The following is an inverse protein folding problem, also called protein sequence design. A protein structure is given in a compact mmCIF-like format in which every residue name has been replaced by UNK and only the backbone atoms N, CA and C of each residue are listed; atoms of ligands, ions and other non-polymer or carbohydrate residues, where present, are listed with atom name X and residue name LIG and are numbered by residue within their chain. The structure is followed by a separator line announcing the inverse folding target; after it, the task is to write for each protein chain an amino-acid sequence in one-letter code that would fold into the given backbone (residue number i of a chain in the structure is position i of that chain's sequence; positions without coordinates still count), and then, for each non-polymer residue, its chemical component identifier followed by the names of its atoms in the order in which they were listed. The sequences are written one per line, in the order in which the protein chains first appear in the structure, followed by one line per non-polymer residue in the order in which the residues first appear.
data_IF_876793439333
#
_entry.id   IF_876793439333
#
_cell.length_a   1.000
_cell.length_b   1.000
_cell.length_c   1.000
_cell.angle_alpha   90.00
_cell.angle_beta   90.00
_cell.angle_gamma   90.00
#
_symmetry.space_group_name_H-M   'P 1'
#
loop_
_entity.id
_entity.type
_entity.pdbx_description
1 polymer ?
#
# COMPACT_ATOMS: atom_id res chain seq x y z
N UNK A 1 -16.93 5.64 -10.11
CA UNK A 1 -16.21 6.66 -9.20
C UNK A 1 -16.81 7.43 -8.43
N UNK A 2 -17.42 8.43 -8.82
CA UNK A 2 -18.08 9.40 -7.83
C UNK A 2 -18.60 9.15 -7.09
N UNK A 3 -20.09 8.17 -7.15
CA UNK A 3 -20.22 7.42 -5.83
C UNK A 3 -19.57 6.97 -5.12
N UNK A 4 -18.48 5.77 -5.06
CA UNK A 4 -17.84 5.60 -3.91
C UNK A 4 -17.14 6.29 -3.71
N UNK A 5 -16.27 7.58 -3.93
CA UNK A 5 -15.86 9.05 -3.21
C UNK A 5 -17.19 9.71 -2.46
N UNK A 6 -18.32 9.71 -2.62
CA UNK A 6 -19.60 10.38 -2.51
C UNK A 6 -19.56 9.12 -0.87
N UNK A 7 -20.05 8.21 -1.06
CA UNK A 7 -20.06 7.13 -0.02
C UNK A 7 -18.99 7.02 0.64
N UNK A 8 -17.50 6.88 0.40
CA UNK A 8 -16.57 6.92 1.18
C UNK A 8 -16.38 8.49 2.46
N UNK A 9 -16.88 9.58 1.88
CA UNK A 9 -17.05 11.10 2.71
C UNK A 9 -18.30 10.84 3.61
N UNK A 10 -19.81 10.16 2.67
CA UNK A 10 -20.88 10.34 3.65
C UNK A 10 -20.39 8.94 5.25
N UNK A 11 -19.60 7.77 4.82
CA UNK A 11 -19.10 6.79 6.46
C UNK A 11 -18.28 7.40 7.21
N UNK A 12 -17.22 8.76 6.89
CA UNK A 12 -16.45 9.34 7.59
C UNK A 12 -15.11 9.81 7.19
N UNK A 13 -14.72 9.20 6.48
CA UNK A 13 -13.51 8.94 6.04
C UNK A 13 -12.49 10.08 5.91
N UNK A 14 -11.36 10.12 6.24
CA UNK A 14 -11.10 11.81 5.84
C UNK A 14 -9.96 11.78 4.73
N UNK A 15 -9.73 11.25 4.25
CA UNK A 15 -8.92 10.41 2.91
C UNK A 15 -9.24 9.19 2.28
N UNK A 16 -8.49 9.21 0.91
CA UNK A 16 -8.74 8.39 -0.12
C UNK A 16 -7.45 7.47 -0.95
N UNK A 17 -7.45 6.55 -0.83
CA UNK A 17 -6.71 6.09 -1.94
C UNK A 17 -7.00 5.43 -2.82
N UNK A 18 -6.92 5.78 -4.00
CA UNK A 18 -6.85 5.19 -5.72
C UNK A 18 -5.79 3.91 -6.35
N UNK A 19 -7.09 3.24 -6.72
CA UNK A 19 -6.45 1.97 -7.47
C UNK A 19 -6.70 2.46 -8.83
N UNK A 20 -6.21 3.04 -9.81
CA UNK A 20 -6.60 3.06 -11.56
C UNK A 20 -5.00 3.22 -11.92
N UNK A 21 -4.88 2.46 -13.18
CA UNK A 21 -3.98 1.93 -14.23
C UNK A 21 -4.00 3.32 -14.84
N UNK A 22 -2.92 4.07 -15.08
CA UNK A 22 -2.50 5.05 -16.18
C UNK A 22 -2.57 4.73 -17.64
N UNK A 23 -2.49 3.38 -17.53
CA UNK A 23 -2.97 3.36 -18.85
C UNK A 23 -4.10 2.85 -19.60
N UNK A 24 -5.09 2.51 -18.27
CA UNK A 24 -6.78 2.13 -18.98
C UNK A 24 -7.59 3.69 -18.86
N UNK A 25 -7.01 4.33 -17.83
CA UNK A 25 -7.97 5.49 -17.20
C UNK A 25 -7.94 7.03 -18.11
N UNK A 26 -8.75 7.40 -18.56
CA UNK A 26 -8.70 8.58 -19.37
C UNK A 26 -8.48 9.86 -18.36
N UNK A 27 -8.09 11.27 -19.64
CA UNK A 27 -7.97 12.75 -18.84
C UNK A 27 -10.13 13.05 -18.23
N UNK A 28 -10.81 12.66 -18.42
CA UNK A 28 -11.68 12.59 -18.28
C UNK A 28 -12.20 12.07 -16.65
N UNK A 29 -11.82 10.86 -17.05
CA UNK A 29 -11.70 10.16 -15.40
C UNK A 29 -10.85 10.78 -13.69
N UNK A 30 -10.11 11.35 -14.40
CA UNK A 30 -8.75 11.90 -14.11
C UNK A 30 -9.19 12.94 -13.30
N UNK A 31 -10.15 14.26 -14.01
CA UNK A 31 -10.28 15.35 -14.03
C UNK A 31 -11.49 15.10 -13.23
N UNK A 32 -11.88 13.84 -13.37
CA UNK A 32 -13.81 13.83 -12.71
C UNK A 32 -13.09 13.18 -10.79
N UNK A 33 -12.29 12.65 -10.65
CA UNK A 33 -11.59 12.13 -9.44
C UNK A 33 -11.36 13.45 -8.37
N UNK A 34 -10.48 14.71 -9.54
CA UNK A 34 -9.82 15.08 -8.67
C UNK A 34 -11.24 16.66 -8.37
N UNK A 35 -12.04 16.66 -8.89
CA UNK A 35 -13.00 17.49 -8.69
C UNK A 35 -13.93 17.07 -7.57
N UNK A 36 -14.32 15.72 -7.88
CA UNK A 36 -14.90 14.95 -7.07
C UNK A 36 -14.12 15.24 -5.70
N UNK A 37 -13.19 14.71 -5.42
CA UNK A 37 -11.99 14.61 -4.28
C UNK A 37 -12.04 16.36 -3.64
N UNK A 38 -11.69 17.51 -4.04
CA UNK A 38 -11.90 18.80 -4.16
C UNK A 38 -13.32 19.36 -3.54
N UNK A 39 -14.59 18.59 -4.06
CA UNK A 39 -15.55 19.24 -3.85
C UNK A 39 -16.08 18.59 -2.20
N UNK A 40 -15.66 17.20 -2.06
CA UNK A 40 -16.01 16.49 -0.68
C UNK A 40 -14.46 17.02 0.45
N UNK A 41 -13.97 17.66 -0.09
CA UNK A 41 -12.80 17.62 1.01
C UNK A 41 -12.41 16.62 1.44
N UNK A 42 -11.78 15.50 0.31
CA UNK A 42 -11.38 14.24 0.37
C UNK A 42 -9.69 14.03 -0.40
N UNK A 43 -8.64 14.18 0.33
CA UNK A 43 -7.42 14.20 -0.26
C UNK A 43 -7.13 13.08 -0.62
N UNK A 44 -6.30 12.70 -1.48
CA UNK A 44 -6.04 11.36 -2.16
C UNK A 44 -4.42 11.15 -1.33
N UNK A 45 -4.32 10.18 -0.52
CA UNK A 45 -3.05 10.10 -0.19
C UNK A 45 -2.10 8.84 -0.97
N UNK A 46 -2.83 8.28 -1.26
CA UNK A 46 -1.84 6.85 -2.26
C UNK A 46 -2.39 6.74 -3.82
N UNK A 47 -2.35 6.41 -4.61
CA UNK A 47 -1.92 5.55 -5.79
C UNK A 47 -1.50 4.23 -5.66
N UNK A 48 -2.09 3.23 -5.95
CA UNK A 48 -1.40 2.02 -5.86
C UNK A 48 -1.21 1.33 -7.01
N UNK A 49 -0.17 0.36 -7.05
CA UNK A 49 0.71 0.24 -8.69
C UNK A 49 0.65 -1.38 -8.44
N UNK A 50 0.09 -2.46 -8.65
CA UNK A 50 0.85 -3.49 -8.95
C UNK A 50 1.72 -3.74 -9.83
N UNK A 51 2.88 -4.12 -9.83
CA UNK A 51 4.33 -4.20 -11.06
C UNK A 51 5.16 -5.60 -10.63
N UNK A 52 4.79 -6.55 -10.95
CA UNK A 52 4.97 -7.93 -10.37
C UNK A 52 6.29 -8.01 -11.94
N UNK A 53 6.17 -7.72 -13.03
CA UNK A 53 7.25 -7.76 -13.95
C UNK A 53 8.45 -6.71 -13.55
N UNK A 54 7.89 -5.86 -12.95
CA UNK A 54 9.98 -5.06 -12.10
C UNK A 54 11.29 -5.92 -11.67
N UNK A 55 10.54 -7.44 -11.74
CA UNK A 55 11.55 -8.35 -11.36
C UNK A 55 11.73 -9.52 -12.19
N UNK A 56 10.83 -9.53 -13.28
CA UNK A 56 10.87 -10.40 -14.51
C UNK A 56 12.58 -10.34 -15.00
N UNK A 57 12.54 -12.13 -15.79
CA UNK A 57 13.35 -12.46 -15.92
C UNK A 57 13.91 -11.54 -17.63
N UNK A 58 12.74 -11.22 -18.19
CA UNK A 58 12.74 -10.84 -19.85
C UNK A 58 12.71 -9.48 -19.42
N UNK A 59 13.95 -8.53 -19.90
CA UNK A 59 14.66 -7.05 -19.75
C UNK A 59 13.03 -6.39 -20.68
N UNK A 60 12.39 -6.83 -21.37
CA UNK A 60 11.23 -6.06 -22.42
C UNK A 60 10.13 -6.07 -21.48
N UNK A 61 10.17 -7.23 -20.50
CA UNK A 61 8.84 -7.10 -19.13
C UNK A 61 9.46 -6.15 -18.30
N UNK A 62 10.60 -6.01 -18.06
CA UNK A 62 11.00 -4.69 -16.61
C UNK A 62 11.00 -3.17 -17.35
N UNK A 63 11.33 -3.69 -18.65
CA UNK A 63 10.81 -1.71 -19.36
C UNK A 63 9.85 -1.43 -19.52
N UNK A 64 8.55 -2.18 -19.95
CA UNK A 64 7.02 -2.07 -19.78
C UNK A 64 6.33 -1.67 -18.63
N UNK A 65 6.99 -2.31 -17.44
CA UNK A 65 6.47 -2.24 -16.04
C UNK A 65 7.01 -0.78 -15.37
N UNK A 66 8.69 -0.59 -16.20
CA UNK A 66 9.17 0.45 -16.00
C UNK A 66 8.99 2.11 -16.50
N UNK A 67 7.90 1.82 -17.88
CA UNK A 67 7.87 3.23 -17.99
C UNK A 67 6.41 3.46 -17.37
N UNK A 68 5.45 1.88 -17.34
CA UNK A 68 4.50 1.82 -16.82
C UNK A 68 3.94 2.55 -14.97
N UNK A 69 5.63 2.40 -14.35
CA UNK A 69 5.12 2.80 -13.06
C UNK A 69 5.51 4.63 -13.53
N UNK A 70 6.41 4.87 -14.26
CA UNK A 70 6.61 6.12 -14.51
C UNK A 70 5.38 7.21 -14.67
N UNK A 71 4.73 6.49 -15.31
CA UNK A 71 3.04 7.31 -15.46
C UNK A 71 2.40 6.90 -14.18
N UNK A 72 2.29 5.75 -13.68
CA UNK A 72 1.67 6.27 -12.02
C UNK A 72 2.19 7.27 -11.65
N UNK A 73 3.71 7.09 -11.23
CA UNK A 73 4.84 8.38 -10.47
C UNK A 73 3.72 9.94 -11.02
N UNK A 74 3.83 10.09 -12.61
CA UNK A 74 2.89 11.11 -13.19
C UNK A 74 1.80 11.52 -12.71
N UNK A 75 0.53 10.27 -12.34
CA UNK A 75 -0.67 10.11 -12.20
C UNK A 75 -0.69 10.97 -10.72
N UNK A 76 0.32 10.41 -9.82
CA UNK A 76 0.23 10.34 -8.61
C UNK A 76 0.52 12.05 -7.73
N UNK A 77 1.26 12.46 -8.63
CA UNK A 77 1.88 14.12 -9.12
C UNK A 77 0.47 15.08 -9.60
N UNK A 78 -0.15 14.44 -10.83
CA UNK A 78 -1.43 15.19 -11.55
C UNK A 78 -2.64 15.14 -10.24
N UNK A 79 -2.70 14.13 -9.50
CA UNK A 79 -4.16 13.70 -8.60
C UNK A 79 -3.24 14.71 -7.23
N UNK A 80 -2.35 14.65 -7.28
CA UNK A 80 -1.17 15.55 -5.64
C UNK A 80 -1.95 14.41 -4.39
N UNK A 81 -1.03 13.64 -4.68
CA UNK A 81 -0.79 12.47 -3.46
C UNK A 81 0.60 12.44 -3.02
N UNK A 82 0.32 11.89 -1.57
CA UNK A 82 1.34 11.94 -1.27
C UNK A 82 2.52 10.48 -1.59
N UNK A 83 2.12 9.95 -1.69
CA UNK A 83 2.76 8.74 -2.18
C UNK A 83 2.22 7.93 -3.56
N UNK A 84 3.11 6.88 -3.79
CA UNK A 84 3.05 5.74 -4.99
C UNK A 84 3.12 4.60 -4.19
N UNK A 85 1.95 3.62 -3.70
CA UNK A 85 2.12 2.53 -2.89
C UNK A 85 2.62 1.63 -4.25
N UNK A 86 3.80 0.42 -4.11
CA UNK A 86 4.05 0.21 -4.98
C UNK A 86 4.29 -1.67 -4.56
N UNK A 87 3.76 -2.31 -5.23
CA UNK A 87 3.96 -3.92 -5.27
C UNK A 87 4.88 -4.19 -6.43
N UNK A 88 6.02 -4.43 -5.61
CA UNK A 88 7.76 -4.48 -6.69
C UNK A 88 7.48 -6.50 -6.86
N UNK A 89 7.06 -7.22 -6.83
CA UNK A 89 6.64 -8.32 -7.30
C UNK A 89 6.19 -9.63 -6.73
N UNK A 90 4.66 -9.22 -6.32
CA UNK A 90 3.95 -10.52 -5.93
C UNK A 90 4.41 -11.99 -6.37
N UNK A 91 4.89 -13.11 -5.71
CA UNK A 91 5.43 -14.57 -6.38
C UNK A 91 4.14 -15.29 -6.31
N UNK A 92 3.58 -15.28 -7.31
CA UNK A 92 2.17 -15.80 -7.09
C UNK A 92 2.31 -17.49 -7.63
N UNK A 93 3.67 -17.85 -7.75
CA UNK A 93 4.28 -19.37 -8.03
C UNK A 93 4.35 -20.20 -6.72
N UNK A 94 4.15 -21.23 -6.54
CA UNK A 94 4.00 -22.14 -5.10
C UNK A 94 5.27 -22.88 -4.81
N UNK A 95 6.49 -22.33 -6.38
CA UNK A 95 7.61 -22.35 -6.17
C UNK A 95 8.67 -21.33 -6.81
N UNK A 96 9.75 -21.61 -6.23
CA UNK A 96 11.03 -20.49 -7.10
C UNK A 96 11.27 -20.58 -8.45
N UNK A 97 11.42 -19.92 -9.57
CA UNK A 97 11.05 -20.12 -10.71
C UNK A 97 12.36 -18.64 -10.93
N UNK A 98 12.54 -18.05 -10.97
CA UNK A 98 13.95 -16.84 -10.92
C UNK A 98 14.64 -17.07 -9.84
N UNK A 99 15.91 -17.09 -10.12
CA UNK A 99 17.03 -17.26 -8.52
C UNK A 99 16.78 -16.29 -7.60
N UNK A 100 16.45 -16.32 -6.41
CA UNK A 100 15.98 -15.26 -5.61
C UNK A 100 16.93 -14.34 -5.51
N UNK A 101 18.32 -13.87 -5.82
CA UNK A 101 19.45 -13.33 -6.17
C UNK A 101 18.93 -12.35 -6.87
N UNK A 102 19.08 -12.96 -8.25
CA UNK A 102 18.68 -12.66 -9.69
C UNK A 102 17.45 -11.41 -9.44
N UNK A 103 16.02 -11.43 -9.19
CA UNK A 103 15.08 -11.15 -9.08
C UNK A 103 15.56 -10.07 -7.80
N UNK A 104 16.39 -10.30 -6.78
CA UNK A 104 16.90 -9.10 -6.04
C UNK A 104 17.36 -8.24 -6.50
N UNK A 105 18.32 -7.99 -7.37
CA UNK A 105 19.33 -7.30 -7.39
C UNK A 105 18.75 -6.60 -9.23
N UNK A 106 17.65 -6.75 -9.76
CA UNK A 106 16.83 -6.12 -10.58
C UNK A 106 15.74 -5.55 -10.51
N UNK A 107 15.20 -6.30 -8.90
CA UNK A 107 14.14 -5.36 -8.53
C UNK A 107 14.74 -4.09 -7.37
N UNK A 108 16.49 -4.09 -7.14
CA UNK A 108 16.82 -3.02 -6.53
C UNK A 108 16.96 -2.30 -7.35
N UNK A 109 18.02 -2.29 -8.76
CA UNK A 109 17.87 -2.06 -9.71
C UNK A 109 17.04 -0.63 -10.74
N UNK A 110 15.49 -1.50 -10.70
CA UNK A 110 14.71 -1.33 -11.01
C UNK A 110 14.32 0.02 -10.03
N UNK A 111 13.95 -0.21 -8.68
CA UNK A 111 13.76 0.64 -7.81
C UNK A 111 14.42 1.98 -7.98
N UNK A 112 15.33 1.45 -7.72
CA UNK A 112 16.25 2.97 -8.06
C UNK A 112 16.20 3.73 -9.32
N UNK A 113 15.94 3.21 -9.92
CA UNK A 113 15.42 4.15 -10.86
C UNK A 113 13.90 4.76 -11.04
N UNK A 114 13.04 4.36 -10.45
CA UNK A 114 12.04 4.54 -9.69
C UNK A 114 12.08 5.68 -8.90
N UNK A 115 12.75 5.47 -8.24
CA UNK A 115 13.47 6.54 -6.96
C UNK A 115 13.77 7.50 -6.79
N UNK A 116 14.83 7.51 -8.26
CA UNK A 116 15.48 8.57 -8.99
C UNK A 116 14.04 9.81 -10.03
N UNK A 117 13.37 9.07 -10.18
CA UNK A 117 12.29 9.81 -11.09
C UNK A 117 11.01 9.88 -10.31
N UNK A 118 10.71 9.86 -9.08
CA UNK A 118 10.25 9.95 -8.09
C UNK A 118 10.40 11.19 -7.36
N UNK A 119 11.79 11.11 -6.89
CA UNK A 119 12.45 12.25 -6.22
C UNK A 119 12.20 13.93 -6.90
N UNK A 120 12.56 13.38 -8.04
CA UNK A 120 12.64 14.76 -9.10
C UNK A 120 11.60 15.53 -8.98
N UNK A 121 10.26 14.47 -9.11
CA UNK A 121 8.97 15.05 -8.60
C UNK A 121 8.16 15.74 -6.96
N UNK A 122 9.14 15.19 -6.29
CA UNK A 122 8.76 15.22 -5.23
C UNK A 122 7.53 14.77 -4.50
N UNK A 123 7.62 13.32 -5.29
CA UNK A 123 6.90 12.02 -4.33
C UNK A 123 7.75 11.02 -3.87
N UNK A 124 7.08 10.07 -2.92
CA UNK A 124 7.68 9.23 -2.08
C UNK A 124 7.25 7.71 -2.95
N UNK A 125 7.47 6.86 -2.87
CA UNK A 125 7.30 5.39 -3.08
C UNK A 125 7.72 4.81 -1.91
N UNK A 126 6.05 4.23 -1.66
CA UNK A 126 6.47 3.15 -0.41
C UNK A 126 6.13 1.76 -0.82
N UNK A 127 6.77 0.71 -0.61
CA UNK A 127 7.06 -0.39 -0.70
C UNK A 127 5.93 -1.47 -0.09
N UNK A 128 5.27 -1.63 -1.16
CA UNK A 128 4.02 -3.21 0.07
C UNK A 128 5.20 -4.35 0.51
N UNK A 129 4.69 -4.81 1.81
CA UNK A 129 5.25 -6.10 2.00
C UNK A 129 4.24 -7.15 1.46
N UNK A 130 4.28 -7.97 0.88
CA UNK A 130 3.32 -9.07 0.68
C UNK A 130 3.35 -10.64 1.69
N UNK A 131 2.05 -11.00 1.37
CA UNK A 131 2.28 -12.24 2.51
C UNK A 131 2.32 -13.46 2.12
N UNK A 132 3.22 -13.42 0.99
CA UNK A 132 3.76 -14.80 0.60
C UNK A 132 4.91 -15.14 0.44
N UNK A 133 4.80 -16.55 0.64
CA UNK A 133 6.40 -17.03 1.16
C UNK A 133 7.18 -17.00 0.22
N UNK A 134 7.61 -16.27 -1.16
CA UNK A 134 8.17 -16.17 -2.12
C UNK A 134 8.47 -15.03 -2.17
N UNK A 135 7.72 -14.07 -1.97
CA UNK A 135 7.89 -12.72 -2.26
C UNK A 135 8.92 -12.15 -1.92
N UNK A 136 9.65 -10.97 -2.41
CA UNK A 136 11.00 -10.68 -2.34
C UNK A 136 10.75 -9.42 -0.91
N UNK A 137 9.55 -9.34 -0.52
CA UNK A 137 9.81 -8.71 0.72
C UNK A 137 8.45 -9.11 0.82
N UNK A 138 8.74 -9.91 2.52
CA UNK A 138 7.37 -10.30 2.87
C UNK A 138 7.93 -10.26 4.28
N UNK A 139 9.13 -10.04 4.88
CA UNK A 139 9.59 -9.45 6.50
C UNK A 139 10.14 -8.42 6.63
N UNK A 140 9.86 -8.00 7.61
CA UNK A 140 10.46 -6.51 8.35
C UNK A 140 12.09 -6.50 7.77
N UNK A 141 13.03 -7.73 7.82
CA UNK A 141 14.32 -7.78 7.52
C UNK A 141 14.39 -7.70 6.28
N UNK A 142 13.77 -8.34 5.07
CA UNK A 142 13.74 -7.91 3.75
C UNK A 142 12.91 -6.35 3.11
N UNK A 143 12.07 -6.07 3.85
CA UNK A 143 11.71 -4.89 3.90
C UNK A 143 13.58 -3.69 4.12
N UNK A 144 13.56 -4.17 4.92
CA UNK A 144 14.70 -2.96 5.87
C UNK A 144 16.34 -3.27 4.77
N UNK A 145 16.40 -4.62 4.36
CA UNK A 145 17.61 -4.43 3.57
C UNK A 145 17.61 -4.20 2.30
N UNK A 146 15.82 -3.96 1.41
CA UNK A 146 15.54 -4.13 0.18
C UNK A 146 15.54 -2.55 -0.18
N UNK A 147 14.91 -1.47 1.34
CA UNK A 147 15.26 0.05 1.18
C UNK A 147 16.81 0.47 0.89
N UNK A 148 17.34 -0.49 2.28
CA UNK A 148 19.28 0.24 2.21
C UNK A 148 19.78 -0.37 1.23
N UNK A 149 19.24 -1.34 0.11
CA UNK A 149 20.25 -1.70 -1.16
C UNK A 149 19.49 -0.95 -2.01
N UNK A 150 18.36 0.18 -2.16
CA UNK A 150 17.98 1.10 -2.60
C UNK A 150 19.07 2.25 -2.62
N UNK A 151 19.45 2.71 -1.15
CA UNK A 151 20.03 3.54 -0.90
C UNK A 151 19.43 5.11 -0.97
N UNK A 152 18.03 5.12 -0.78
CA UNK A 152 17.05 6.38 -0.89
C UNK A 152 15.96 6.17 -0.08
N UNK A 153 16.66 6.04 1.10
CA UNK A 153 15.42 6.17 2.27
C UNK A 153 14.66 7.41 2.46
N UNK A 154 14.89 8.39 1.87
CA UNK A 154 14.22 9.86 2.18
C UNK A 154 12.62 9.90 0.52
N UNK A 155 13.39 9.12 -0.30
CA UNK A 155 11.95 8.60 -1.18
C UNK A 155 11.27 7.15 -1.15
N UNK A 156 11.79 6.20 -0.56
CA UNK A 156 11.66 5.23 -1.48
C UNK A 156 11.33 4.38 0.58
N UNK A 157 10.07 4.42 1.14
CA UNK A 157 9.66 3.80 2.47
C UNK A 157 9.10 2.59 2.34
N UNK A 158 8.29 2.08 3.44
CA UNK A 158 7.70 0.69 4.13
C UNK A 158 6.10 1.12 3.58
N UNK A 159 5.06 0.43 3.31
CA UNK A 159 4.08 0.15 3.52
C UNK A 159 4.32 -0.38 4.80
N UNK A 160 3.58 -0.57 6.03
CA UNK A 160 2.87 -1.22 6.54
C UNK A 160 1.29 -1.96 6.78
N UNK A 161 0.88 -3.08 6.11
CA UNK A 161 0.05 -3.67 5.69
C UNK A 161 -0.32 -4.44 6.66
N UNK A 162 -1.03 -4.39 7.76
CA UNK A 162 -1.28 -5.15 9.29
C UNK A 162 -1.75 -6.53 9.05
N UNK A 163 -2.20 -6.91 7.71
CA UNK A 163 -3.16 -8.36 7.78
C UNK A 163 -1.95 -8.69 6.88
N UNK A 164 -0.74 -9.08 6.05
CA UNK A 164 0.39 -9.34 5.18
C UNK A 164 1.04 -9.73 6.74
N UNK A 165 1.61 -8.43 7.47
CA UNK A 165 2.44 -8.88 9.06
C UNK A 165 2.31 -10.07 9.67
N UNK A 166 0.70 -10.06 9.80
CA UNK A 166 0.13 -10.66 10.51
C UNK A 166 0.03 -12.60 10.04
N UNK A 167 -0.05 -12.35 8.77
CA UNK A 167 -0.17 -13.62 8.20
C UNK A 167 1.60 -13.84 8.06
N UNK A 168 2.25 -13.41 7.85
CA UNK A 168 3.80 -13.44 7.94
C UNK A 168 4.25 -13.97 9.21
N UNK A 169 3.38 -13.67 10.12
CA UNK A 169 3.75 -14.54 11.43
C UNK A 169 4.83 -13.58 12.36
N UNK A 170 4.96 -11.82 11.95
CA UNK A 170 5.77 -11.42 12.06
C UNK A 170 4.66 -10.32 13.29
N UNK A 171 5.50 -10.43 14.73
CA UNK A 171 5.40 -9.80 16.06
C UNK A 171 5.91 -8.12 15.94
N UNK A 172 4.29 -7.47 16.61
CA UNK A 172 3.95 -6.27 16.14
C UNK A 172 5.60 -5.57 17.13
N UNK A 173 6.16 -6.02 17.70
CA UNK A 173 7.27 -5.24 18.30
C UNK A 173 8.15 -4.86 16.75
N UNK A 174 8.38 -6.07 16.15
CA UNK A 174 9.15 -5.41 14.71
C UNK A 174 9.08 -4.96 14.18
N UNK A 175 7.98 -3.86 13.68
CA UNK A 175 7.89 -3.18 12.79
C UNK A 175 8.58 -1.54 13.48
N UNK A 176 9.15 -1.43 15.18
CA UNK A 176 9.83 -0.43 15.67
C UNK A 176 11.20 0.03 14.87
N UNK A 177 11.64 -1.58 14.27
CA UNK A 177 12.57 -1.70 13.23
C UNK A 177 12.50 -0.64 12.18
N UNK A 178 11.25 -0.03 11.59
CA UNK A 178 10.95 0.14 10.53
C UNK A 178 10.75 2.09 10.63
N UNK A 179 11.52 2.40 11.85
CA UNK A 179 11.27 4.06 12.58
C UNK A 179 12.00 4.51 11.79
N UNK A 180 11.12 5.88 11.04
CA UNK A 180 11.16 6.65 10.35
C UNK A 180 10.97 6.43 9.04
N UNK A 181 11.22 4.99 8.09
CA UNK A 181 10.53 4.73 7.38
C UNK A 181 9.44 4.63 6.29
N UNK A 182 8.17 4.06 7.61
CA UNK A 182 6.84 4.12 7.44
C UNK A 182 6.74 5.32 6.39
N UNK A 183 6.04 5.44 5.63
CA UNK A 183 5.32 6.06 4.54
C UNK A 183 4.08 6.19 4.32
N UNK A 184 3.17 4.90 4.45
CA UNK A 184 1.99 4.49 4.85
C UNK A 184 1.63 3.55 5.53
N UNK A 185 0.78 2.73 5.77
CA UNK A 185 0.00 1.81 6.56
C UNK A 185 -1.87 1.51 5.81
N UNK A 186 -1.54 0.01 5.06
CA UNK A 186 -2.56 -0.56 5.09
C UNK A 186 -3.21 -1.57 6.17
N UNK A 187 -4.72 -1.34 6.44
CA UNK A 187 -5.14 -1.80 7.67
C UNK A 187 -6.55 -2.74 6.81
N UNK A 188 -6.21 -3.84 7.28
CA UNK A 188 -7.68 -5.06 7.38
C UNK A 188 -7.01 -6.06 8.49
N UNK A 189 -8.70 -6.94 8.27
CA UNK A 189 -8.14 -8.06 8.89
C UNK A 189 -8.14 -9.37 8.18
N UNK A 190 -7.57 -10.32 8.87
CA UNK A 190 -7.28 -11.76 8.24
C UNK A 190 -8.05 -13.15 8.88
N UNK A 191 -8.23 -14.21 8.40
CA UNK A 191 -8.48 -15.28 9.73
C UNK A 191 -7.20 -16.23 9.77
N UNK A 192 -5.81 -15.89 9.66
CA UNK A 192 -4.19 -16.42 10.18
C UNK A 192 -4.05 -16.67 9.13
N UNK A 193 -4.66 -17.19 7.97
CA UNK A 193 -4.39 -18.17 7.00
C UNK A 193 -4.50 -17.57 5.50
N UNK A 194 -4.93 -17.41 5.18
CA UNK A 194 -5.15 -16.41 3.73
C UNK A 194 -5.42 -15.21 3.55
N UNK A 195 -4.81 -14.42 2.82
CA UNK A 195 -5.02 -13.14 2.01
C UNK A 195 -6.27 -13.16 1.48
N UNK A 196 -7.08 -12.28 2.20
CA UNK A 196 -8.63 -11.81 1.66
C UNK A 196 -9.12 -10.73 2.71
N UNK A 197 -8.35 -9.84 3.02
CA UNK A 197 -8.51 -8.06 3.99
C UNK A 197 -9.82 -7.98 3.99
N UNK A 198 -10.17 -8.85 5.45
CA UNK A 198 -11.79 -8.42 6.20
C UNK A 198 -11.95 -7.10 6.97
N UNK A 199 -12.99 -6.36 7.06
CA UNK A 199 -12.87 -5.67 7.72
C UNK A 199 -12.56 -5.84 9.23
N UNK A 200 -11.96 -5.01 9.95
CA UNK A 200 -11.36 -5.24 11.23
C UNK A 200 -12.88 -5.59 12.16
N UNK A 201 -11.94 -6.74 12.94
CA UNK A 201 -12.77 -7.80 14.11
C UNK A 201 -13.99 -8.52 13.52
N UNK A 202 -13.46 -8.86 12.35
CA UNK A 202 -14.02 -10.19 11.27
C UNK A 202 -13.36 -11.48 11.56
N UNK A 203 -11.85 -10.81 11.69
CA UNK A 203 -10.59 -12.43 11.78
C UNK A 203 -9.97 -12.21 13.21
N UNK A 204 -8.83 -12.46 12.77
CA UNK A 204 -8.22 -12.83 13.94
C UNK A 204 -6.57 -12.09 14.56
N UNK A 205 -6.72 -11.23 13.71
CA UNK A 205 -5.19 -10.57 13.64
C UNK A 205 -5.28 -9.22 14.70
N UNK A 206 -4.34 -9.15 15.64
CA UNK A 206 -4.39 -8.24 16.91
C UNK A 206 -4.10 -6.45 16.35
N UNK A 207 -5.25 -5.72 15.54
CA UNK A 207 -5.20 -4.64 15.07
C UNK A 207 -4.40 -3.59 15.62
N UNK A 208 -4.71 -3.76 16.86
CA UNK A 208 -4.80 -2.43 18.23
C UNK A 208 -3.51 -2.87 18.39
N UNK A 209 -2.81 -3.99 19.08
CA UNK A 209 -1.11 -4.15 19.02
C UNK A 209 -0.31 -3.59 17.87
N UNK A 210 -0.77 -3.96 16.71
CA UNK A 210 0.06 -3.05 15.65
C UNK A 210 -0.42 -1.60 15.59
N UNK A 211 -1.30 -1.46 15.60
CA UNK A 211 -1.33 0.26 15.66
C UNK A 211 -0.65 0.79 16.76
N UNK A 212 -0.61 0.30 17.92
CA UNK A 212 -0.27 0.63 18.97
C UNK A 212 1.47 0.93 19.16
N UNK A 213 1.81 -0.22 18.31
CA UNK A 213 3.55 -0.28 17.90
C UNK A 213 4.23 1.05 16.58
N UNK A 214 2.83 1.06 15.41
CA UNK A 214 3.16 1.95 14.35
C UNK A 214 3.26 3.08 15.31
N UNK A 215 1.99 3.64 15.89
CA UNK A 215 2.51 4.85 16.90
C UNK A 215 3.73 5.02 17.81
N UNK A 216 4.12 3.94 18.32
CA UNK A 216 5.47 4.49 19.05
C UNK A 216 6.39 4.54 18.15
N UNK A 217 6.52 4.26 16.96
CA UNK A 217 7.47 4.56 15.93
C UNK A 217 7.77 5.75 15.37
N UNK A 218 6.37 7.10 15.66
CA UNK A 218 6.30 8.34 15.94
C UNK A 218 5.70 8.39 14.02
N UNK A 219 4.69 7.70 13.68
CA UNK A 219 4.57 7.52 12.38
C UNK A 219 3.09 8.05 12.50
N UNK A 220 2.52 9.41 12.05
CA UNK A 220 1.76 10.60 12.34
C UNK A 220 1.04 10.79 11.16
N UNK A 221 1.03 10.34 9.76
CA UNK A 221 0.20 10.26 8.82
C UNK A 221 -1.12 9.11 8.57
N UNK A 222 -1.59 8.98 7.48
CA UNK A 222 -2.56 7.82 7.13
C UNK A 222 -2.63 7.04 7.46
N UNK A 223 -3.63 5.89 8.25
CA UNK A 223 -4.08 4.82 7.98
C UNK A 223 -5.30 4.90 6.96
N UNK A 224 -5.00 3.53 5.85
CA UNK A 224 -6.29 3.13 5.14
C UNK A 224 -6.48 2.08 4.93
N UNK A 225 -7.70 1.88 5.24
CA UNK A 225 -8.29 0.64 4.91
C UNK A 225 -8.54 -0.24 3.77
N UNK A 226 -7.68 -0.88 3.72
CA UNK A 226 -7.76 -1.92 2.49
C UNK A 226 -8.82 -3.11 2.70
N UNK A 227 -9.99 -3.49 1.66
CA UNK A 227 -10.36 -4.71 1.72
C UNK A 227 -10.71 -4.77 0.58
N UNK A 228 -10.22 -5.80 -0.28
CA UNK A 228 -10.21 -6.48 -1.30
C UNK A 228 -10.89 -8.14 -1.21
N UNK A 229 -11.26 -8.50 -2.67
CA UNK A 229 -12.09 -9.71 -2.42
C UNK A 229 -13.13 -10.07 -1.94
N UNK A 230 -14.21 -9.08 -1.79
CA UNK A 230 -15.08 -8.96 -0.80
C UNK A 230 -16.22 -10.21 -1.67
N UNK A 231 -16.49 -10.90 -0.45
CA UNK A 231 -17.45 -11.82 -1.21
C UNK A 231 -19.01 -11.70 -1.71
N UNK A 232 -18.86 -10.66 -0.67
CA UNK A 232 -20.48 -10.01 -0.90
C UNK A 232 -20.20 -8.32 -1.50
N UNK A 233 -19.78 -8.43 -2.97
CA UNK A 233 -19.81 -7.16 -3.75
C UNK A 233 -21.07 -6.19 -3.51
N UNK A 234 -22.06 -6.63 -3.48
CA UNK A 234 -23.17 -5.77 -3.29
C UNK A 234 -23.81 -4.78 -2.58
N UNK A 235 -23.10 -5.63 -1.45
CA UNK A 235 -22.90 -4.99 0.52
C UNK A 235 -21.51 -4.33 0.22
N UNK A 236 -20.57 -3.75 -0.12
CA UNK A 236 -19.63 -3.54 -0.09
C UNK A 236 -19.60 -2.30 0.63
N UNK A 237 -20.70 -1.41 0.53
CA UNK A 237 -21.02 -0.15 1.37
C UNK A 237 -21.11 -0.47 2.98
N UNK A 238 -21.48 -1.87 3.22
CA UNK A 238 -21.91 -2.26 4.38
C UNK A 238 -20.68 -2.93 5.13
N UNK A 239 -20.09 -3.28 4.45
CA UNK A 239 -18.47 -3.51 4.66
C UNK A 239 -17.47 -2.45 5.06
N UNK A 240 -17.02 -1.61 4.33
CA UNK A 240 -16.64 -0.10 4.42
C UNK A 240 -16.95 0.43 6.08
N UNK A 241 -18.26 0.70 5.94
CA UNK A 241 -18.68 1.22 7.46
C UNK A 241 -18.70 0.67 8.34
N UNK A 242 -18.87 -0.90 8.87
CA UNK A 242 -18.28 -1.74 9.71
C UNK A 242 -17.02 -1.38 9.83
N UNK A 243 -16.01 -1.83 8.51
CA UNK A 243 -14.56 -1.28 9.10
C UNK A 243 -14.01 -0.20 9.39
N UNK A 244 -14.84 1.23 8.90
CA UNK A 244 -14.24 2.38 9.50
C UNK A 244 -14.97 2.60 10.75
N UNK A 245 -16.07 2.52 11.26
CA UNK A 245 -16.19 2.48 12.50
C UNK A 245 -15.75 1.64 13.73
N UNK A 246 -15.25 0.47 13.50
CA UNK A 246 -14.29 -0.31 14.12
C UNK A 246 -12.85 0.13 13.60
N UNK A 247 -12.26 0.69 12.89
CA UNK A 247 -11.00 1.44 12.62
C UNK A 247 -10.71 2.13 13.88
N UNK A 248 -12.19 3.12 13.92
CA UNK A 248 -12.07 4.47 14.52
C UNK A 248 -12.05 4.42 15.77
N UNK A 249 -12.88 3.27 16.20
CA UNK A 249 -13.08 2.91 17.36
C UNK A 249 -11.17 2.66 18.17
N UNK A 250 -10.88 1.43 17.17
CA UNK A 250 -9.62 1.22 17.42
C UNK A 250 -8.49 2.16 17.86
N UNK A 251 -8.12 3.35 16.64
CA UNK A 251 -7.79 4.44 16.64
C UNK A 251 -7.86 5.19 18.32
N UNK A 252 -9.76 5.54 18.20
CA UNK A 252 -9.61 6.54 19.56
C UNK A 252 -9.28 5.94 20.88
N UNK A 253 -9.21 4.35 21.27
CA UNK A 253 -8.62 3.90 22.26
C UNK A 253 -6.96 4.21 22.25
N UNK A 254 -6.60 4.45 21.31
CA UNK A 254 -5.13 4.62 21.30
C UNK A 254 -4.31 5.99 21.45
N UNK A 255 -5.48 6.96 21.31
CA UNK A 255 -5.36 8.49 21.12
C UNK A 255 -5.42 9.08 19.95
N UNK A 256 -5.02 8.12 18.95
CA UNK A 256 -4.66 8.34 17.57
C UNK A 256 -5.65 9.36 17.14
N UNK A 257 -6.86 9.45 16.99
CA UNK A 257 -7.47 10.06 17.05
C UNK A 257 -8.89 10.68 17.44
N UNK A 258 -8.98 12.11 17.18
CA UNK A 258 -10.07 12.70 18.24
C UNK A 258 -11.63 12.67 17.41
#
# INVERSE_FOLDING_TARGET
TRFGLEKTKEIGFDTVDIFADPLDIDQTEVDLIKRSCTELLLPIKSVCCVAVGLIDFNPSVQRFHLDRCKKYIDLCVDLSCDNLLLVVGEYIWNREVIPAREQWETGVRNCQTLGSYAKERGLEIVLELEPFKLSLINTVDTMLKFINDIGMPETVKANCDISHLHLMGIDPVEILRLKGLIGHVHLSDCDGKVHGDLPPGRGVTPIQDYLAVIQETGFDRTVSIELEYSPEPDRIVEWVTEAYEKTDQLMQNLNCRS
#
